data_IF_227045600840
#
_entry.id   IF_227045600840
#
_cell.length_a   1.000
_cell.length_b   1.000
_cell.length_c   1.000
_cell.angle_alpha   90.00
_cell.angle_beta   90.00
_cell.angle_gamma   90.00
#
_symmetry.space_group_name_H-M   'P 1'
#
loop_
_entity.id
_entity.type
_entity.pdbx_description
1 polymer ?
#
# COMPACT_ATOMS: atom_id res chain seq x y z
N UNK A 1 -33.32 20.43 5.11
CA UNK A 1 -31.84 20.02 5.60
C UNK A 1 -31.35 20.91 6.61
N UNK A 2 -31.55 20.76 8.06
CA UNK A 2 -30.92 21.52 8.86
C UNK A 2 -29.70 22.55 8.36
N UNK A 3 -29.83 23.71 9.16
CA UNK A 3 -28.61 24.56 8.68
C UNK A 3 -27.78 24.39 10.08
N UNK A 4 -28.51 24.14 11.30
CA UNK A 4 -27.96 23.81 12.04
C UNK A 4 -26.43 22.73 12.43
N UNK A 5 -27.09 21.62 11.81
CA UNK A 5 -26.33 20.41 11.65
C UNK A 5 -24.63 20.75 10.55
N UNK A 6 -25.04 21.50 9.18
CA UNK A 6 -23.75 22.25 8.74
C UNK A 6 -23.16 23.14 9.22
N UNK A 7 -23.70 23.84 10.14
CA UNK A 7 -22.98 24.93 11.21
C UNK A 7 -22.55 24.46 12.43
N UNK A 8 -22.45 23.47 12.63
CA UNK A 8 -22.29 22.55 14.10
C UNK A 8 -21.10 21.44 13.37
N UNK A 9 -20.91 21.11 12.47
CA UNK A 9 -19.93 20.57 11.44
C UNK A 9 -18.64 21.30 11.41
N UNK A 10 -19.31 22.55 10.77
CA UNK A 10 -18.31 23.78 10.26
C UNK A 10 -17.46 23.87 11.06
N UNK A 11 -18.07 24.81 12.15
CA UNK A 11 -17.41 24.99 13.44
C UNK A 11 -16.45 23.73 14.19
N UNK A 12 -17.24 22.66 14.18
CA UNK A 12 -16.16 21.02 14.89
C UNK A 12 -14.80 21.31 13.99
N UNK A 13 -14.83 21.17 12.58
CA UNK A 13 -14.13 21.09 11.54
C UNK A 13 -12.74 22.34 11.85
N UNK A 14 -13.35 23.31 11.67
CA UNK A 14 -12.34 24.38 11.75
C UNK A 14 -11.72 24.39 13.51
N UNK A 15 -12.40 23.93 14.11
CA UNK A 15 -11.78 24.23 15.64
C UNK A 15 -11.03 23.03 15.99
N UNK A 16 -11.16 22.24 15.22
CA UNK A 16 -10.16 20.61 15.28
C UNK A 16 -9.08 20.33 13.46
N UNK A 17 -9.36 21.45 12.67
CA UNK A 17 -8.48 21.15 11.63
C UNK A 17 -7.16 20.77 11.60
N UNK A 18 -6.03 20.92 12.82
CA UNK A 18 -4.73 20.59 13.20
C UNK A 18 -4.87 19.11 13.62
N UNK A 19 -5.95 19.06 14.92
CA UNK A 19 -5.78 17.47 14.69
C UNK A 19 -6.67 16.35 14.32
N UNK A 20 -7.25 17.00 12.95
CA UNK A 20 -7.93 16.38 12.26
C UNK A 20 -6.63 16.00 11.31
N UNK A 21 -5.75 17.00 10.91
CA UNK A 21 -4.45 16.53 9.79
C UNK A 21 -3.58 15.68 10.81
N UNK A 22 -3.53 16.15 11.76
CA UNK A 22 -2.40 14.90 12.45
C UNK A 22 -3.15 13.37 12.82
N UNK A 23 -4.15 13.44 13.16
CA UNK A 23 -5.07 12.29 13.05
C UNK A 23 -5.14 11.16 11.47
N UNK A 24 -4.82 11.90 10.52
CA UNK A 24 -4.62 11.20 8.94
C UNK A 24 -3.03 11.05 9.10
N UNK A 25 -2.31 12.00 9.13
CA UNK A 25 -1.08 11.17 9.50
C UNK A 25 -0.54 10.39 10.58
N UNK A 26 -1.56 9.72 11.60
CA UNK A 26 -1.38 8.96 12.42
C UNK A 26 -1.46 7.38 11.95
N UNK A 27 -2.88 7.31 10.38
CA UNK A 27 -3.45 6.99 9.78
C UNK A 27 -2.31 6.40 8.89
N UNK A 28 -2.07 7.28 8.35
CA UNK A 28 -1.52 6.70 6.93
C UNK A 28 0.41 6.21 7.91
N UNK A 29 0.84 6.92 8.57
CA UNK A 29 1.56 5.88 9.04
C UNK A 29 1.39 4.46 9.59
N UNK A 30 0.22 4.43 10.40
CA UNK A 30 0.00 2.92 10.44
C UNK A 30 -0.15 2.24 8.97
N UNK A 31 -0.91 2.41 7.90
CA UNK A 31 -1.10 2.19 6.77
C UNK A 31 0.70 1.84 6.20
N UNK A 32 1.73 2.35 5.93
CA UNK A 32 2.88 2.44 5.84
C UNK A 32 2.87 1.48 6.79
N UNK A 33 3.28 0.89 7.90
CA UNK A 33 3.63 0.52 8.56
C UNK A 33 3.14 -1.29 8.35
N UNK A 34 1.85 -1.25 8.33
CA UNK A 34 0.81 -2.62 7.87
C UNK A 34 1.10 -3.22 6.60
N UNK A 35 1.15 -2.28 5.65
CA UNK A 35 1.70 -2.62 3.89
C UNK A 35 3.62 -3.36 4.23
N UNK A 36 4.22 -2.58 4.43
CA UNK A 36 5.82 -3.30 5.32
C UNK A 36 5.44 -3.98 5.36
N UNK A 37 4.50 -4.84 7.12
CA UNK A 37 4.92 -5.93 7.63
C UNK A 37 3.87 -6.88 6.91
N UNK A 38 3.05 -6.69 6.25
CA UNK A 38 2.67 -7.52 4.84
C UNK A 38 3.50 -7.84 4.10
N UNK A 39 3.76 -7.22 3.24
CA UNK A 39 4.53 -7.64 2.37
C UNK A 39 6.09 -8.54 2.78
N UNK A 40 6.35 -7.98 3.54
CA UNK A 40 7.87 -8.75 4.04
C UNK A 40 6.81 -10.39 4.65
N UNK A 41 5.96 -10.41 5.14
CA UNK A 41 5.64 -12.26 5.47
C UNK A 41 5.24 -12.42 4.27
N UNK A 42 4.72 -11.93 3.36
CA UNK A 42 3.87 -12.23 1.57
C UNK A 42 5.29 -12.64 0.94
N UNK A 43 6.40 -11.92 1.31
CA UNK A 43 7.87 -12.48 0.16
C UNK A 43 8.50 -13.90 0.86
N UNK A 44 8.26 -14.06 2.40
CA UNK A 44 8.86 -15.14 3.32
C UNK A 44 8.03 -16.38 2.86
N UNK A 45 6.29 -15.98 2.44
CA UNK A 45 5.79 -17.10 2.31
C UNK A 45 6.40 -17.56 0.76
N UNK A 46 6.34 -16.77 -0.12
CA UNK A 46 6.52 -17.21 -1.26
C UNK A 46 7.84 -17.68 -1.92
N UNK A 47 8.68 -17.46 -0.78
CA UNK A 47 10.37 -18.00 -0.60
C UNK A 47 10.16 -19.40 -0.43
N UNK A 48 9.34 -19.43 1.12
CA UNK A 48 9.01 -21.06 1.29
C UNK A 48 8.59 -21.88 0.31
N UNK A 49 7.52 -21.39 -0.36
CA UNK A 49 6.86 -21.87 -1.30
C UNK A 49 7.37 -22.36 -2.66
N UNK A 50 8.20 -21.34 -2.92
CA UNK A 50 8.94 -21.55 -4.10
C UNK A 50 9.83 -23.01 -4.11
N UNK A 51 10.27 -22.95 -2.56
CA UNK A 51 11.93 -23.99 -2.04
C UNK A 51 10.92 -25.05 -2.01
N UNK A 52 9.91 -25.15 -1.65
CA UNK A 52 8.92 -26.68 -1.36
C UNK A 52 8.36 -27.33 -2.83
N UNK A 53 8.83 -26.18 -3.98
CA UNK A 53 8.05 -26.36 -5.41
C UNK A 53 9.21 -27.43 -5.62
N UNK A 54 10.62 -27.18 -5.69
CA UNK A 54 11.81 -27.50 -5.92
C UNK A 54 12.47 -28.64 -5.08
N UNK A 55 11.99 -28.94 -3.90
CA UNK A 55 12.12 -30.04 -3.13
C UNK A 55 12.83 -30.91 -3.92
N UNK A 56 13.62 -31.97 -3.82
CA UNK A 56 14.02 -33.12 -3.91
C UNK A 56 14.22 -33.11 -5.36
N UNK A 57 15.11 -32.39 -6.03
CA UNK A 57 15.50 -32.11 -7.63
C UNK A 57 16.82 -31.73 -6.88
N UNK A 58 18.90 -32.47 -7.22
CA UNK A 58 19.56 -32.32 -6.95
C UNK A 58 20.10 -31.34 -7.58
N UNK A 59 19.92 -30.95 -9.05
CA UNK A 59 19.76 -30.03 -9.90
C UNK A 59 19.27 -28.63 -9.45
N UNK A 60 18.36 -28.41 -8.45
CA UNK A 60 17.77 -26.93 -7.96
C UNK A 60 18.83 -26.22 -8.07
N UNK A 61 18.13 -24.76 -8.39
CA UNK A 61 19.17 -23.93 -8.73
C UNK A 61 19.87 -23.37 -6.90
N UNK A 62 20.94 -23.33 -7.03
CA UNK A 62 21.87 -23.10 -5.52
C UNK A 62 21.19 -21.55 -5.27
N UNK A 63 21.35 -21.66 -3.46
CA UNK A 63 20.73 -20.35 -2.88
C UNK A 63 22.00 -19.42 -2.56
N UNK A 64 22.48 -18.52 -3.00
CA UNK A 64 23.18 -17.77 -2.62
C UNK A 64 22.49 -16.91 -1.51
N UNK A 65 23.17 -16.08 -0.20
CA UNK A 65 22.92 -15.24 0.97
C UNK A 65 22.91 -13.75 0.10
N UNK A 66 23.58 -13.48 -0.61
CA UNK A 66 23.83 -12.74 -1.82
C UNK A 66 22.03 -12.22 -2.41
N UNK A 67 21.56 -13.24 -2.73
CA UNK A 67 20.51 -12.99 -4.03
C UNK A 67 19.51 -12.57 -3.02
N UNK A 68 18.62 -11.97 -3.58
CA UNK A 68 17.06 -10.88 -3.43
C UNK A 68 16.46 -12.62 -3.16
N UNK A 69 15.47 -11.72 -2.53
CA UNK A 69 14.29 -13.17 -2.39
C UNK A 69 13.43 -13.27 -4.33
N UNK A 70 13.49 -12.43 -4.27
CA UNK A 70 12.92 -12.27 -6.02
C UNK A 70 14.00 -12.95 -7.23
N UNK A 71 14.91 -13.00 -6.98
CA UNK A 71 16.11 -13.66 -7.70
C UNK A 71 15.77 -14.84 -7.86
N UNK A 72 15.61 -15.69 -6.12
CA UNK A 72 15.49 -16.81 -5.87
C UNK A 72 14.10 -17.41 -6.03
N UNK A 73 12.98 -16.88 -6.54
CA UNK A 73 11.54 -16.87 -6.65
C UNK A 73 11.83 -17.25 -8.44
N UNK A 74 13.25 -16.68 -9.29
CA UNK A 74 12.60 -16.41 -10.23
C UNK A 74 13.48 -17.56 -10.74
N UNK A 75 14.73 -17.69 -10.15
CA UNK A 75 15.14 -18.69 -10.92
C UNK A 75 14.63 -20.07 -10.48
N UNK A 76 13.89 -20.47 -9.33
CA UNK A 76 13.24 -21.98 -9.28
C UNK A 76 11.98 -21.97 -10.03
N UNK A 77 11.42 -20.24 -10.48
CA UNK A 77 10.46 -21.13 -11.08
C UNK A 77 10.60 -20.99 -12.83
N UNK A 78 12.12 -20.42 -13.04
CA UNK A 78 12.46 -20.91 -14.25
C UNK A 78 13.50 -22.04 -14.28
N UNK A 79 13.87 -22.59 -13.87
CA UNK A 79 13.75 -24.13 -13.02
C UNK A 79 12.97 -24.89 -13.80
N UNK A 80 11.70 -24.53 -13.25
CA UNK A 80 10.77 -25.87 -13.17
C UNK A 80 9.87 -25.94 -14.67
N UNK A 81 9.92 -24.57 -14.93
CA UNK A 81 9.73 -24.43 -16.47
C UNK A 81 10.86 -24.94 -17.57
N UNK A 82 11.93 -24.89 -17.46
CA UNK A 82 12.71 -25.58 -18.15
C UNK A 82 12.90 -26.74 -18.20
N UNK A 83 12.73 -27.60 -16.69
CA UNK A 83 12.78 -28.73 -16.59
C UNK A 83 11.32 -29.72 -17.29
N UNK A 84 10.05 -29.08 -16.75
CA UNK A 84 9.21 -29.29 -17.47
C UNK A 84 9.27 -29.81 -19.13
N UNK A 85 9.58 -28.50 -19.61
CA UNK A 85 9.88 -28.57 -20.83
C UNK A 85 10.88 -29.67 -21.41
N UNK A 86 12.00 -29.77 -21.13
CA UNK A 86 13.03 -30.87 -21.28
C UNK A 86 12.58 -31.99 -20.89
N UNK A 87 11.33 -32.43 -19.93
CA UNK A 87 11.37 -33.90 -19.92
C UNK A 87 9.50 -33.84 -19.40
N UNK A 88 8.63 -34.27 -19.40
CA UNK A 88 7.25 -34.16 -18.84
C UNK A 88 6.81 -34.95 -17.84
N UNK A 89 7.82 -36.20 -17.88
CA UNK A 89 7.84 -36.89 -16.39
C UNK A 89 8.47 -36.42 -15.14
N UNK A 90 8.95 -35.31 -15.24
CA UNK A 90 9.20 -34.70 -14.05
C UNK A 90 7.88 -33.75 -12.85
N UNK A 91 6.87 -33.83 -14.07
CA UNK A 91 5.83 -32.78 -13.42
C UNK A 91 4.98 -33.40 -12.57
N UNK A 92 4.91 -34.73 -12.55
CA UNK A 92 4.50 -35.20 -11.94
C UNK A 92 4.83 -35.24 -10.14
N UNK A 93 6.03 -35.26 -9.95
CA UNK A 93 6.66 -34.64 -8.79
C UNK A 93 6.62 -33.54 -8.57
N UNK A 94 6.40 -32.53 -9.56
CA UNK A 94 5.94 -30.98 -9.31
C UNK A 94 4.55 -30.90 -8.69
N UNK A 95 3.52 -31.72 -9.40
CA UNK A 95 2.38 -31.73 -8.99
C UNK A 95 1.91 -32.06 -7.37
N UNK A 96 3.10 -33.11 -7.45
CA UNK A 96 2.94 -33.72 -5.71
C UNK A 96 3.20 -32.95 -5.08
N UNK A 97 4.31 -32.17 -5.01
CA UNK A 97 4.75 -31.07 -4.22
C UNK A 97 3.78 -29.67 -4.45
N UNK A 98 3.31 -29.01 -5.48
CA UNK A 98 2.32 -28.51 -5.52
C UNK A 98 1.02 -28.57 -4.92
N UNK A 99 0.45 -29.67 -4.74
CA UNK A 99 -0.34 -30.13 -3.59
C UNK A 99 -0.69 -30.22 -2.44
N UNK A 100 0.92 -30.16 -1.52
CA UNK A 100 0.78 -29.76 -0.43
C UNK A 100 1.10 -28.35 -0.23
N UNK A 101 1.64 -27.53 -1.34
CA UNK A 101 1.16 -25.80 -1.20
C UNK A 101 -0.12 -25.23 -1.64
N UNK A 102 -0.60 -26.19 -2.17
CA UNK A 102 -2.27 -25.13 -2.47
C UNK A 102 -3.38 -25.23 -1.51
N UNK A 103 -3.03 -25.22 -0.59
CA UNK A 103 -3.58 -25.12 0.79
C UNK A 103 -3.45 -24.14 1.31
N UNK A 104 -1.98 -23.18 0.84
CA UNK A 104 -1.85 -22.39 1.75
C UNK A 104 -2.24 -20.76 1.11
N UNK A 105 -3.29 -19.84 2.05
CA UNK A 105 -4.01 -18.95 1.65
C UNK A 105 -2.54 -17.85 0.77
N UNK A 106 -1.84 -18.23 -0.23
CA UNK A 106 -1.19 -17.21 -0.88
C UNK A 106 -2.12 -16.24 -1.78
N UNK A 107 -3.11 -16.47 -2.25
CA UNK A 107 -3.89 -16.08 -3.29
C UNK A 107 -4.66 -14.87 -2.42
N UNK A 108 -5.24 -14.97 -1.63
CA UNK A 108 -6.09 -14.04 -0.73
C UNK A 108 -5.41 -12.95 -0.50
N UNK A 109 -4.32 -12.96 -0.34
CA UNK A 109 -3.12 -11.93 0.46
C UNK A 109 -2.81 -10.96 -0.22
N UNK A 110 -2.68 -11.01 -2.08
CA UNK A 110 -2.54 -10.20 -2.90
C UNK A 110 -3.43 -8.84 -2.85
N UNK A 111 -4.55 -8.93 -2.96
CA UNK A 111 -5.63 -8.25 -2.99
C UNK A 111 -5.95 -6.89 -1.88
N UNK A 112 -5.03 -7.70 -0.47
CA UNK A 112 -5.55 -6.93 0.49
C UNK A 112 -3.76 -5.96 0.29
N UNK A 113 -2.85 -6.45 0.06
CA UNK A 113 -1.86 -5.75 -0.30
C UNK A 113 -2.13 -4.15 -1.13
N UNK A 114 -2.89 -4.63 -2.81
CA UNK A 114 -3.38 -3.91 -3.20
C UNK A 114 -4.01 -2.86 -2.87
N UNK A 115 -5.11 -2.87 -1.67
CA UNK A 115 -6.32 -2.00 -1.45
C UNK A 115 -5.64 -1.56 -0.90
N UNK A 116 -4.70 -2.23 0.52
CA UNK A 116 -4.25 -1.12 1.42
C UNK A 116 -2.79 -0.18 0.72
N UNK A 117 -2.55 -0.25 -0.47
CA UNK A 117 -1.74 0.60 -1.09
C UNK A 117 -2.51 1.25 -1.96
N UNK A 118 -3.61 1.18 -1.84
CA UNK A 118 -4.02 2.13 -2.91
C UNK A 118 -4.95 2.90 -2.18
N UNK A 119 -5.26 2.86 -0.98
CA UNK A 119 -6.02 3.55 0.18
C UNK A 119 -4.89 4.33 1.05
N UNK A 120 -3.34 4.31 0.87
CA UNK A 120 -2.36 4.75 0.96
C UNK A 120 -2.38 6.07 -0.10
N UNK A 121 -2.08 5.93 -1.26
CA UNK A 121 -1.89 6.52 -2.48
C UNK A 121 -3.25 7.46 -2.16
N UNK A 122 -4.38 7.47 -2.03
CA UNK A 122 -5.54 8.38 -1.67
C UNK A 122 -5.47 9.38 -0.74
N UNK A 123 -4.53 9.00 0.59
CA UNK A 123 -4.30 9.21 1.90
C UNK A 123 -3.74 10.22 1.40
N UNK A 124 -2.64 10.20 0.76
CA UNK A 124 -1.51 11.09 0.39
C UNK A 124 -1.97 12.32 -0.20
N UNK A 125 -3.07 11.91 -0.82
CA UNK A 125 -3.86 12.87 -1.85
C UNK A 125 -4.38 14.07 -1.05
N UNK A 126 -4.85 13.86 0.60
CA UNK A 126 -5.99 14.50 1.23
C UNK A 126 -5.52 15.07 1.62
N UNK A 127 -3.92 15.22 1.96
CA UNK A 127 -3.35 16.45 2.87
C UNK A 127 -3.14 17.54 2.14
N UNK A 128 -3.03 17.91 0.93
CA UNK A 128 -3.23 19.02 0.07
C UNK A 128 -4.41 19.57 0.28
N UNK A 129 -5.47 18.66 0.09
CA UNK A 129 -7.15 19.02 0.28
C UNK A 129 -6.89 19.51 1.69
N UNK A 130 -6.98 18.99 2.49
CA UNK A 130 -7.20 19.18 4.29
C UNK A 130 -6.91 20.90 4.18
N UNK A 131 -5.11 21.04 3.78
CA UNK A 131 -4.58 22.33 4.13
C UNK A 131 -5.63 23.25 3.44
N UNK A 132 -6.04 23.29 1.98
CA UNK A 132 -6.95 23.92 1.31
C UNK A 132 -8.15 24.39 2.07
N UNK A 133 -9.16 23.05 3.11
CA UNK A 133 -9.92 23.50 3.33
C UNK A 133 -9.89 24.24 4.86
N UNK A 134 -8.74 23.51 5.29
CA UNK A 134 -8.65 24.69 6.41
C UNK A 134 -8.43 26.06 6.19
N UNK A 135 -7.39 26.62 4.93
CA UNK A 135 -7.43 27.75 4.30
C UNK A 135 -9.17 28.62 4.55
N UNK A 136 -9.28 27.67 3.64
CA UNK A 136 -11.53 28.24 3.34
C UNK A 136 -11.73 28.52 4.42
N UNK A 137 -11.94 27.55 5.32
CA UNK A 137 -12.20 27.50 6.86
C UNK A 137 -12.13 28.98 7.83
N UNK A 138 -10.43 29.15 8.22
CA UNK A 138 -10.41 30.52 8.58
C UNK A 138 -10.71 31.73 7.82
N UNK A 139 -10.46 31.65 6.35
CA UNK A 139 -11.70 33.11 6.00
C UNK A 139 -12.73 32.88 6.29
N UNK A 140 -13.71 31.80 5.96
CA UNK A 140 -14.78 32.21 6.09
C UNK A 140 -15.59 32.49 7.51
N UNK A 141 -14.39 32.02 8.68
CA UNK A 141 -14.61 32.26 9.74
C UNK A 141 -14.87 33.79 9.93
N UNK A 142 -13.82 34.59 9.71
CA UNK A 142 -13.88 35.91 9.52
C UNK A 142 -14.90 36.86 8.69
N UNK A 143 -15.71 36.41 7.71
CA UNK A 143 -16.81 36.59 7.40
C UNK A 143 -18.22 36.59 8.13
N UNK A 144 -18.09 35.20 8.35
CA UNK A 144 -19.71 35.12 9.19
C UNK A 144 -19.49 35.69 10.80
N UNK A 145 -18.17 35.65 11.45
CA UNK A 145 -18.14 36.63 12.73
C UNK A 145 -18.32 38.09 12.80
N UNK A 146 -18.23 38.74 11.71
CA UNK A 146 -17.47 39.96 11.48
C UNK A 146 -19.05 41.22 11.77
N UNK A 147 -20.38 40.51 10.90
CA UNK A 147 -21.64 41.33 10.92
C UNK A 147 -21.34 42.47 10.60
N UNK A 148 -20.59 42.74 9.63
CA UNK A 148 -20.58 44.19 8.93
C UNK A 148 -19.29 44.94 9.03
N UNK A 149 -18.66 45.19 10.38
CA UNK A 149 -17.33 45.62 10.87
C UNK A 149 -16.18 44.79 10.99
N UNK A 150 -15.56 44.47 10.16
CA UNK A 150 -14.42 43.49 9.83
C UNK A 150 -13.01 44.05 10.65
N UNK A 151 -12.58 43.68 11.67
CA UNK A 151 -11.32 44.24 12.36
C UNK A 151 -9.94 43.50 12.04
N UNK A 152 -9.18 44.40 11.46
CA UNK A 152 -8.00 44.00 10.90
C UNK A 152 -7.53 43.01 11.40
N UNK A 153 -6.90 42.99 12.97
CA UNK A 153 -6.36 42.28 13.84
C UNK A 153 -6.75 40.59 13.38
N UNK A 154 -8.36 41.03 13.39
CA UNK A 154 -9.11 39.55 13.56
C UNK A 154 -8.62 38.80 11.92
N UNK A 155 -8.75 39.27 10.66
CA UNK A 155 -8.53 39.14 9.84
C UNK A 155 -7.16 38.54 9.47
N UNK A 156 -6.05 39.15 10.09
CA UNK A 156 -4.65 39.09 9.83
C UNK A 156 -4.53 37.70 10.25
N UNK A 157 -5.07 37.71 11.76
CA UNK A 157 -4.70 36.25 12.33
C UNK A 157 -5.15 35.26 11.58
N UNK A 158 -6.52 35.19 11.28
CA UNK A 158 -6.91 33.91 10.29
C UNK A 158 -6.29 33.68 8.66
N UNK A 159 -5.30 34.67 8.34
CA UNK A 159 -4.55 34.36 7.07
C UNK A 159 -3.53 33.84 7.73
N UNK A 160 -2.81 34.16 8.74
CA UNK A 160 -1.73 33.03 9.58
C UNK A 160 -2.35 31.67 9.94
N UNK A 161 -3.51 31.65 10.20
CA UNK A 161 -4.19 30.08 10.25
C UNK A 161 -4.01 29.36 9.38
N UNK A 162 -4.69 30.20 8.17
CA UNK A 162 -4.97 29.42 6.63
C UNK A 162 -3.73 29.39 6.45
N UNK A 163 -2.38 30.16 6.40
CA UNK A 163 -1.17 29.69 5.70
C UNK A 163 -0.38 28.56 6.56
N UNK A 164 -1.00 28.38 7.70
CA UNK A 164 -0.03 27.48 8.70
C UNK A 164 -0.65 26.20 8.52
N UNK A 165 -2.03 25.79 8.58
CA UNK A 165 -2.69 25.01 7.57
C UNK A 165 -2.45 24.07 5.92
N UNK A 166 -2.38 24.74 5.26
CA UNK A 166 -1.71 25.21 3.93
C UNK A 166 -0.30 24.16 4.08
N UNK A 167 0.70 24.82 4.62
CA UNK A 167 1.61 24.37 5.04
C UNK A 167 2.00 22.88 6.13
N UNK A 168 1.25 22.49 6.52
CA UNK A 168 1.33 21.59 6.98
C UNK A 168 0.55 20.60 6.43
N UNK A 169 -0.36 20.56 5.85
CA UNK A 169 -0.87 19.59 4.38
C UNK A 169 -0.18 19.82 3.31
N UNK A 170 0.91 20.54 3.02
CA UNK A 170 1.57 20.38 1.83
C UNK A 170 2.84 19.72 2.14
N UNK A 171 2.79 19.59 3.62
CA UNK A 171 4.58 19.13 4.17
C UNK A 171 4.26 17.17 4.37
N UNK A 172 2.94 17.39 4.79
CA UNK A 172 2.91 16.02 5.06
C UNK A 172 2.83 15.24 3.71
N UNK A 173 2.07 15.60 2.66
CA UNK A 173 2.08 15.41 1.42
C UNK A 173 3.36 14.81 0.88
N UNK A 174 4.21 15.73 0.52
CA UNK A 174 5.64 15.76 0.24
C UNK A 174 5.85 14.42 1.32
N UNK A 175 6.05 14.59 2.49
CA UNK A 175 6.93 13.19 3.30
C UNK A 175 6.33 11.86 2.77
N UNK A 176 4.73 11.88 3.01
CA UNK A 176 4.59 10.17 2.66
C UNK A 176 4.85 10.12 1.18
N UNK A 177 4.40 11.41 0.08
CA UNK A 177 4.37 10.88 -0.80
C UNK A 177 6.34 10.14 -1.61
N UNK A 178 7.11 11.03 -0.49
CA UNK A 178 8.36 10.17 -1.12
C UNK A 178 8.52 8.92 -0.26
N UNK A 179 7.70 8.67 0.72
CA UNK A 179 7.83 7.48 1.20
C UNK A 179 7.22 6.22 0.39
N UNK A 180 5.85 6.50 -0.37
CA UNK A 180 4.95 6.00 -0.88
C UNK A 180 5.76 5.54 -2.33
N UNK A 181 6.69 6.44 -2.74
CA UNK A 181 7.73 6.50 -4.21
C UNK A 181 8.74 4.96 -4.00
N UNK A 182 8.92 5.03 -2.87
CA UNK A 182 9.78 4.02 -1.91
C UNK A 182 9.36 2.51 -2.04
N UNK A 183 7.86 2.74 -1.61
CA UNK A 183 7.15 1.26 -1.81
C UNK A 183 6.60 1.07 -2.59
N UNK A 184 6.11 1.65 -3.97
CA UNK A 184 5.38 0.84 -5.08
C UNK A 184 6.21 0.22 -5.42
N UNK A 185 7.29 0.08 -5.94
CA UNK A 185 7.89 -0.76 -6.79
C UNK A 185 7.97 -2.09 -6.06
N UNK A 186 7.92 -2.00 -4.49
CA UNK A 186 8.22 -3.42 -3.92
C UNK A 186 6.43 -4.02 -4.00
N UNK A 187 5.64 -3.30 -3.78
CA UNK A 187 4.60 -3.87 -3.92
C UNK A 187 4.26 -4.33 -5.09
N UNK A 188 4.31 -3.74 -6.22
CA UNK A 188 3.93 -4.18 -7.72
C UNK A 188 4.94 -5.44 -8.00
N UNK A 189 6.27 -5.45 -7.48
CA UNK A 189 6.48 -6.76 -7.51
C UNK A 189 6.45 -7.81 -6.37
N UNK A 190 6.17 -7.38 -5.41
CA UNK A 190 5.17 -8.65 -4.75
C UNK A 190 4.17 -9.02 -4.95
N UNK A 191 3.08 -8.21 -6.11
CA UNK A 191 2.49 -8.88 -7.03
C UNK A 191 2.36 -9.39 -7.91
N UNK A 192 3.15 -9.00 -9.22
CA UNK A 192 3.89 -10.00 -10.14
C UNK A 192 4.38 -11.20 -9.76
N UNK A 193 5.37 -11.14 -8.72
CA UNK A 193 5.58 -12.78 -8.46
C UNK A 193 4.41 -13.47 -8.15
N UNK A 194 3.54 -13.05 -7.20
CA UNK A 194 3.06 -14.14 -6.71
C UNK A 194 1.41 -14.33 -8.07
N UNK A 195 1.46 -13.75 -8.75
CA UNK A 195 1.00 -13.47 -10.32
C UNK A 195 1.63 -14.45 -11.46
N UNK A 196 2.99 -14.80 -11.37
CA UNK A 196 3.60 -15.54 -12.10
C UNK A 196 3.65 -16.89 -11.71
N UNK A 197 4.01 -17.19 -9.76
CA UNK A 197 3.45 -17.77 -9.25
C UNK A 197 2.38 -18.97 -9.73
N UNK A 198 1.11 -18.49 -9.71
CA UNK A 198 -0.28 -18.68 -10.08
C UNK A 198 0.05 -19.23 -11.80
N UNK A 199 0.41 -18.81 -12.06
CA UNK A 199 0.39 -19.23 -14.07
C UNK A 199 1.16 -20.46 -13.83
N UNK A 200 2.19 -20.52 -13.19
CA UNK A 200 3.15 -22.08 -13.15
C UNK A 200 2.32 -22.97 -12.21
N UNK A 201 1.58 -22.74 -11.46
CA UNK A 201 0.68 -23.94 -10.82
C UNK A 201 -0.36 -24.08 -11.61
N UNK A 202 -0.67 -23.32 -12.28
CA UNK A 202 -2.24 -23.55 -13.22
C UNK A 202 -1.47 -24.22 -14.36
N UNK A 203 -0.46 -23.78 -14.87
CA UNK A 203 0.21 -24.66 -16.16
C UNK A 203 0.31 -26.42 -15.26
N UNK A 204 1.00 -26.36 -14.64
CA UNK A 204 1.06 -27.60 -13.91
C UNK A 204 0.04 -28.49 -13.59
N UNK A 205 -1.04 -27.85 -13.36
CA UNK A 205 -2.59 -28.86 -12.92
C UNK A 205 -3.51 -28.97 -14.28
N UNK A 206 -3.54 -27.79 -15.14
CA UNK A 206 -3.97 -27.79 -15.99
C UNK A 206 -3.49 -29.33 -17.22
N UNK A 207 -2.38 -29.61 -17.43
CA UNK A 207 -2.10 -30.29 -18.18
C UNK A 207 -2.19 -31.45 -17.54
N UNK A 208 -2.47 -31.72 -16.02
CA UNK A 208 -2.92 -33.08 -15.95
C UNK A 208 -4.19 -33.85 -16.27
N UNK A 209 -4.96 -32.98 -17.04
CA UNK A 209 -5.68 -33.67 -17.74
C UNK A 209 -6.15 -34.07 -18.93
#
# INVERSE_FOLDING_TARGET
MDSTLIQTLFNFIMNNIFPIIYGFAVVEIYLVVNIFLMMRKHEMVLLDVSDNLVKGFQDAPDRDSTQSAHEKIEASLEFISNKIAADNSFKDDFIKNAKKISQRPIYSRHYKIEMFASIMSTLVQVFPLLGILGTILAIAQTAFQSGGSVDVSSLSNAFVLAMDTTILGISFSILFMVIESTFQPRIERVINESSDYRHIISKINLSGE
#
